data_IF_845523486320
#
_entry.id   IF_845523486320
#
_cell.length_a   1.000
_cell.length_b   1.000
_cell.length_c   1.000
_cell.angle_alpha   90.00
_cell.angle_beta   90.00
_cell.angle_gamma   90.00
#
_symmetry.space_group_name_H-M   'P 1'
#
loop_
_entity.id
_entity.type
_entity.pdbx_description
1 polymer ?
#
# COMPACT_ATOMS: atom_id res chain seq x y z
N UNK A 1 -0.50 20.08 -34.86
CA UNK A 1 0.38 18.73 -34.69
C UNK A 1 -0.78 17.94 -34.03
N UNK A 2 -1.91 17.27 -35.34
CA UNK A 2 -2.85 16.01 -34.98
C UNK A 2 -3.70 15.65 -36.01
N UNK A 3 -2.99 14.44 -36.79
CA UNK A 3 -3.32 14.29 -37.63
C UNK A 3 -4.58 12.74 -37.95
N UNK A 4 -4.82 12.37 -36.50
CA UNK A 4 -5.27 11.29 -36.61
C UNK A 4 -5.41 10.75 -34.93
N UNK A 5 -6.42 10.57 -34.79
CA UNK A 5 -6.79 10.34 -33.26
C UNK A 5 -6.75 8.85 -32.90
N UNK A 6 -7.27 8.02 -33.95
CA UNK A 6 -6.90 6.62 -33.85
C UNK A 6 -6.34 6.23 -34.64
N UNK A 7 -5.43 5.14 -34.86
CA UNK A 7 -5.14 4.38 -36.23
C UNK A 7 -5.19 2.66 -35.92
N UNK A 8 -6.09 2.17 -36.99
CA UNK A 8 -5.26 1.23 -36.76
C UNK A 8 -4.83 0.11 -37.75
N UNK A 9 -4.15 -0.41 -36.80
CA UNK A 9 -3.28 -1.52 -36.99
C UNK A 9 -4.18 -3.06 -37.67
N UNK A 10 -4.00 -3.23 -38.88
CA UNK A 10 -5.38 -4.32 -39.71
C UNK A 10 -4.63 -5.64 -39.42
N UNK A 11 -3.02 -5.51 -39.62
CA UNK A 11 -2.21 -6.98 -39.36
C UNK A 11 -2.63 -7.56 -38.09
N UNK A 12 -3.03 -6.57 -36.90
CA UNK A 12 -3.06 -6.91 -35.81
C UNK A 12 -4.47 -7.26 -35.06
N UNK A 13 -4.96 -6.45 -36.17
CA UNK A 13 -6.40 -6.39 -35.93
C UNK A 13 -6.66 -5.67 -34.61
N UNK A 14 -5.94 -4.52 -34.56
CA UNK A 14 -5.97 -3.26 -33.39
C UNK A 14 -6.14 -2.06 -33.72
N UNK A 15 -7.20 -1.46 -32.77
CA UNK A 15 -7.16 0.07 -32.72
C UNK A 15 -6.47 0.60 -31.97
N UNK A 16 -5.55 1.55 -31.83
CA UNK A 16 -4.90 2.02 -31.04
C UNK A 16 -4.88 4.05 -30.94
N UNK A 17 -4.92 4.41 -29.74
CA UNK A 17 -5.49 5.99 -29.52
C UNK A 17 -4.13 6.37 -29.60
N UNK A 18 -3.43 7.20 -30.27
CA UNK A 18 -1.87 7.66 -31.09
C UNK A 18 -1.56 8.64 -30.06
N UNK A 19 -2.22 9.57 -29.49
CA UNK A 19 -1.85 11.23 -28.67
C UNK A 19 -2.52 10.84 -27.32
N UNK A 20 -2.75 9.50 -27.28
CA UNK A 20 -2.75 9.66 -25.44
C UNK A 20 -1.59 9.17 -24.44
N UNK A 21 -1.44 9.87 -23.73
CA UNK A 21 -0.29 9.47 -22.54
C UNK A 21 -0.53 7.71 -22.13
N UNK A 22 -1.37 6.81 -21.97
CA UNK A 22 -1.23 5.87 -22.05
C UNK A 22 -2.38 5.05 -23.53
N UNK A 23 -1.24 4.27 -24.09
CA UNK A 23 -1.55 3.55 -25.25
C UNK A 23 -2.76 2.56 -25.04
N UNK A 24 -4.38 3.17 -25.15
CA UNK A 24 -5.21 2.41 -25.15
C UNK A 24 -5.47 1.93 -26.75
N UNK A 25 -5.92 0.67 -26.55
CA UNK A 25 -5.62 -0.59 -27.75
C UNK A 25 -6.75 -1.57 -27.43
N UNK A 26 -7.32 -1.66 -28.48
CA UNK A 26 -8.45 -2.80 -28.41
C UNK A 26 -8.25 -3.90 -29.62
N UNK A 27 -8.18 -4.96 -29.61
CA UNK A 27 -8.27 -5.73 -30.69
C UNK A 27 -9.71 -6.83 -30.75
N UNK A 28 -10.03 -6.60 -31.84
CA UNK A 28 -11.22 -7.62 -32.31
C UNK A 28 -10.94 -8.76 -32.33
N UNK A 29 -11.35 -9.78 -31.21
CA UNK A 29 -11.86 -11.44 -31.04
C UNK A 29 -13.05 -11.95 -32.31
N UNK A 30 -12.99 -11.46 -33.26
CA UNK A 30 -14.20 -11.54 -34.01
C UNK A 30 -15.57 -11.30 -33.75
N UNK A 31 -15.60 -11.70 -32.42
CA UNK A 31 -17.38 -11.44 -32.02
C UNK A 31 -17.18 -9.91 -30.97
N UNK A 32 -16.25 -9.98 -30.39
CA UNK A 32 -15.94 -8.60 -29.18
C UNK A 32 -15.10 -7.78 -29.80
N UNK A 33 -15.32 -6.71 -29.20
CA UNK A 33 -13.66 -5.68 -28.68
C UNK A 33 -13.22 -6.22 -27.45
N UNK A 34 -12.10 -6.51 -27.10
CA UNK A 34 -11.33 -6.66 -25.63
C UNK A 34 -10.27 -5.96 -25.96
N UNK A 35 -10.22 -4.67 -24.59
CA UNK A 35 -9.12 -4.05 -24.59
C UNK A 35 -7.78 -5.11 -24.00
N UNK A 36 -6.47 -4.47 -24.72
CA UNK A 36 -5.09 -5.16 -25.22
C UNK A 36 -4.52 -4.64 -24.23
N UNK A 37 -4.58 -3.40 -23.63
CA UNK A 37 -4.08 -2.98 -22.78
C UNK A 37 -5.00 -2.40 -21.26
N UNK A 38 -5.42 -3.33 -20.93
CA UNK A 38 -5.86 -3.74 -19.58
C UNK A 38 -4.78 -4.37 -19.38
N UNK A 39 -4.28 -3.74 -18.17
CA UNK A 39 -3.24 -4.25 -17.40
C UNK A 39 -3.01 -5.69 -16.84
N UNK A 40 -3.21 -6.62 -17.40
CA UNK A 40 -3.51 -7.99 -17.59
C UNK A 40 -2.51 -9.10 -17.50
N UNK A 41 -1.42 -8.22 -17.66
CA UNK A 41 0.12 -8.87 -17.60
C UNK A 41 1.08 -8.26 -16.66
N UNK A 42 0.66 -7.81 -15.53
CA UNK A 42 1.37 -8.48 -14.18
C UNK A 42 0.55 -9.19 -13.84
N UNK A 43 0.30 -10.51 -14.59
CA UNK A 43 0.35 -11.78 -13.32
C UNK A 43 1.05 -11.65 -12.05
N UNK A 44 0.07 -11.25 -10.90
CA UNK A 44 0.42 -11.23 -9.41
C UNK A 44 1.29 -12.61 -8.96
N UNK A 45 2.63 -12.31 -9.75
CA UNK A 45 3.06 -13.73 -9.58
C UNK A 45 3.15 -14.16 -8.41
N UNK A 46 3.11 -15.56 -8.19
CA UNK A 46 3.66 -15.87 -6.43
C UNK A 46 4.41 -15.21 -5.65
N UNK A 47 6.10 -14.87 -6.14
CA UNK A 47 6.72 -13.56 -5.84
C UNK A 47 6.54 -12.81 -5.18
N UNK A 48 5.60 -11.67 -5.99
CA UNK A 48 5.06 -10.94 -5.74
C UNK A 48 4.05 -10.86 -4.01
N UNK A 49 3.27 -12.26 -4.18
CA UNK A 49 2.74 -12.42 -2.86
C UNK A 49 3.42 -12.69 -1.99
N UNK A 50 4.62 -13.54 -2.02
CA UNK A 50 5.84 -13.77 -0.91
C UNK A 50 6.31 -12.23 -0.51
N UNK A 51 6.75 -11.48 -0.89
CA UNK A 51 7.43 -10.11 -1.01
C UNK A 51 6.44 -8.89 -0.40
N UNK A 52 5.08 -9.17 -0.55
CA UNK A 52 3.63 -8.43 0.33
C UNK A 52 3.69 -8.83 1.66
N UNK A 53 3.72 -10.41 1.84
CA UNK A 53 3.48 -11.14 3.51
C UNK A 53 4.89 -10.60 4.19
N UNK A 54 6.03 -10.76 3.48
CA UNK A 54 6.83 -10.20 4.39
C UNK A 54 7.24 -9.00 4.66
N UNK A 55 6.64 -7.45 3.66
CA UNK A 55 6.73 -6.54 4.17
C UNK A 55 5.47 -6.43 4.71
N UNK A 56 4.64 -6.77 5.44
CA UNK A 56 3.33 -7.00 6.25
C UNK A 56 4.32 -7.22 7.52
N UNK A 57 4.99 -9.00 7.76
CA UNK A 57 5.18 -9.57 8.75
C UNK A 57 6.28 -9.47 9.55
N UNK A 58 7.70 -9.16 8.20
CA UNK A 58 8.74 -9.16 8.88
C UNK A 58 9.03 -7.86 9.96
N UNK A 59 8.72 -6.75 9.18
CA UNK A 59 8.76 -5.47 10.50
C UNK A 59 8.57 -5.74 11.77
N UNK A 60 6.76 -6.25 12.08
CA UNK A 60 6.46 -6.07 13.37
C UNK A 60 6.98 -7.53 14.10
N UNK A 61 7.23 -8.28 13.60
CA UNK A 61 7.90 -9.61 14.16
C UNK A 61 9.41 -9.71 14.43
N UNK A 62 9.89 -8.56 13.65
CA UNK A 62 11.49 -7.93 14.19
C UNK A 62 11.09 -7.61 14.98
N UNK A 63 10.11 -7.00 15.54
CA UNK A 63 10.13 -5.66 16.57
C UNK A 63 9.89 -6.47 17.90
N UNK A 64 9.04 -7.45 17.77
CA UNK A 64 8.66 -8.33 18.64
C UNK A 64 9.10 -9.07 19.41
N UNK A 65 10.06 -9.71 18.46
CA UNK A 65 11.53 -10.60 18.78
C UNK A 65 12.65 -9.86 19.32
N UNK A 66 12.77 -8.62 19.15
CA UNK A 66 13.82 -7.58 19.81
C UNK A 66 12.78 -7.40 21.56
N UNK A 67 12.11 -7.51 21.43
CA UNK A 67 11.33 -6.96 22.71
C UNK A 67 11.61 -8.16 23.60
N UNK A 68 11.20 -9.28 23.21
CA UNK A 68 11.02 -10.86 23.72
C UNK A 68 12.50 -11.02 24.31
N UNK A 69 13.60 -11.02 23.21
CA UNK A 69 14.67 -10.99 23.43
C UNK A 69 15.28 -9.50 24.54
N UNK A 70 15.07 -8.41 24.40
CA UNK A 70 15.85 -7.94 24.89
C UNK A 70 14.04 -6.59 26.03
N UNK A 71 13.71 -7.71 27.04
CA UNK A 71 12.78 -7.68 27.53
C UNK A 71 12.23 -6.28 28.23
N UNK A 72 11.42 -5.06 28.03
CA UNK A 72 11.51 -4.07 29.02
C UNK A 72 11.98 -4.11 30.78
N UNK A 73 11.91 -3.50 31.90
CA UNK A 73 12.39 -3.53 32.99
C UNK A 73 10.53 -3.41 33.77
N UNK A 74 10.08 -4.81 34.66
CA UNK A 74 9.05 -4.89 35.41
C UNK A 74 8.21 -3.08 35.74
N UNK A 75 6.82 -3.01 35.78
CA UNK A 75 6.53 -1.68 36.20
C UNK A 75 6.43 -1.91 37.73
N UNK A 76 6.91 -2.94 38.40
CA UNK A 76 6.90 -3.23 39.89
C UNK A 76 8.10 -2.52 40.39
N UNK A 77 8.81 -2.81 39.59
CA UNK A 77 10.38 -2.05 39.91
C UNK A 77 10.27 -0.53 39.95
N UNK A 78 9.43 -0.10 38.88
CA UNK A 78 9.11 1.85 39.25
C UNK A 78 8.23 2.73 40.38
N UNK A 79 7.18 1.22 40.81
CA UNK A 79 6.74 1.95 41.78
C UNK A 79 7.01 2.05 43.00
N UNK A 80 8.13 1.99 43.18
CA UNK A 80 8.76 1.82 44.44
C UNK A 80 10.30 2.95 44.68
N UNK A 81 10.47 3.30 43.25
CA UNK A 81 11.68 3.97 42.91
C UNK A 81 11.55 5.63 44.03
N UNK A 82 12.26 6.44 43.86
CA UNK A 82 12.24 7.35 45.00
C UNK A 82 11.72 8.43 43.37
N UNK A 83 11.42 9.63 43.75
CA UNK A 83 11.21 10.59 42.67
C UNK A 83 12.34 11.12 41.77
N UNK A 84 13.34 11.20 42.99
CA UNK A 84 14.80 11.68 42.43
C UNK A 84 15.16 10.85 41.18
N UNK A 85 15.52 9.12 41.87
CA UNK A 85 15.58 8.20 41.11
C UNK A 85 15.23 8.16 39.66
N UNK A 86 13.83 8.70 39.51
CA UNK A 86 12.95 8.52 38.36
C UNK A 86 13.23 9.81 36.95
N UNK A 87 13.66 10.69 38.00
CA UNK A 87 14.02 12.23 36.84
C UNK A 87 16.05 11.97 36.37
N UNK A 88 16.53 11.07 36.77
CA UNK A 88 17.85 10.74 36.50
C UNK A 88 17.54 9.65 35.90
N UNK A 89 16.40 8.58 35.76
CA UNK A 89 16.15 7.43 35.16
C UNK A 89 15.78 8.30 33.16
N UNK A 90 15.69 9.14 33.07
CA UNK A 90 15.29 10.05 31.61
C UNK A 90 14.34 9.32 31.00
N UNK A 91 13.21 8.57 32.52
CA UNK A 91 11.71 8.40 31.45
C UNK A 91 11.46 6.65 30.92
N UNK A 92 12.62 6.57 30.81
CA UNK A 92 12.86 5.02 30.60
C UNK A 92 12.06 4.11 31.13
N UNK A 93 11.61 3.86 32.33
CA UNK A 93 10.58 3.26 33.55
C UNK A 93 9.43 3.40 32.81
N UNK A 94 8.88 4.39 32.15
CA UNK A 94 7.32 4.31 31.57
C UNK A 94 7.07 3.81 30.36
N UNK A 95 8.46 3.82 29.47
CA UNK A 95 8.05 2.64 27.87
C UNK A 95 8.05 1.47 28.35
N UNK A 96 7.00 0.48 28.75
CA UNK A 96 6.32 -0.61 28.37
C UNK A 96 5.69 -0.68 27.49
N UNK A 97 5.05 0.25 26.98
CA UNK A 97 3.58 -0.04 26.21
C UNK A 97 4.13 0.51 24.74
N UNK A 98 5.45 0.97 24.98
CA UNK A 98 6.17 1.46 23.17
C UNK A 98 6.32 0.35 22.50
N UNK A 99 6.72 -1.06 23.01
CA UNK A 99 7.09 -1.80 21.90
C UNK A 99 5.83 -2.42 21.71
N UNK A 100 5.05 -2.81 22.00
CA UNK A 100 3.59 -3.16 21.89
C UNK A 100 2.85 -2.28 21.07
N UNK A 101 2.99 -0.79 21.69
CA UNK A 101 2.23 0.27 20.11
C UNK A 101 2.95 0.38 19.15
N UNK A 102 3.89 0.03 18.98
CA UNK A 102 5.00 0.02 18.05
C UNK A 102 4.77 -0.76 17.12
N UNK A 103 4.85 -2.26 17.81
CA UNK A 103 5.04 -3.69 16.80
C UNK A 103 2.97 -3.39 16.29
N UNK A 104 2.67 -2.88 16.85
CA UNK A 104 0.91 -3.03 16.40
C UNK A 104 1.10 -2.11 15.20
N UNK A 105 1.66 -0.64 15.25
CA UNK A 105 1.59 0.44 14.35
C UNK A 105 2.46 0.42 13.12
N UNK A 106 3.12 -0.58 13.44
CA UNK A 106 4.33 -1.55 12.40
C UNK A 106 3.21 -2.07 11.54
N UNK A 107 2.73 -3.11 12.17
CA UNK A 107 1.64 -3.97 11.11
C UNK A 107 0.49 -3.38 10.46
N UNK A 108 -0.08 -2.21 11.18
CA UNK A 108 -1.20 -1.86 10.43
C UNK A 108 -0.64 -0.64 9.22
N UNK A 109 0.37 0.28 9.57
CA UNK A 109 1.27 0.70 8.58
C UNK A 109 1.38 -0.11 7.18
N UNK A 110 1.90 -1.04 7.96
CA UNK A 110 2.67 -2.09 6.32
C UNK A 110 1.57 -2.48 5.66
N UNK A 111 0.76 -2.90 6.29
CA UNK A 111 -0.83 -3.83 5.76
C UNK A 111 -1.42 -2.52 5.09
N UNK A 112 -1.55 -1.80 5.41
CA UNK A 112 -2.21 -0.07 4.73
C UNK A 112 -1.53 -0.17 3.41
N UNK A 113 -0.08 -0.05 3.32
CA UNK A 113 0.75 0.22 2.33
C UNK A 113 0.69 -1.02 1.46
N UNK A 114 0.63 -2.29 1.59
CA UNK A 114 0.57 -3.11 0.75
C UNK A 114 -0.76 -3.36 0.13
N UNK A 115 -1.89 -2.91 1.53
CA UNK A 115 -3.62 -2.71 0.62
C UNK A 115 -3.78 -1.73 -0.30
N UNK A 116 -2.86 -0.80 -0.33
CA UNK A 116 -3.19 0.63 -1.42
C UNK A 116 -2.71 -0.01 -2.49
N UNK A 117 -1.55 -0.73 -2.44
CA UNK A 117 -1.18 -1.16 -3.83
C UNK A 117 -1.68 -2.00 -4.52
N UNK A 118 -2.57 -2.99 -3.93
CA UNK A 118 -3.05 -3.87 -4.33
C UNK A 118 -4.30 -3.45 -4.78
N UNK A 119 -5.23 -2.11 -4.47
CA UNK A 119 -5.94 -1.48 -4.35
C UNK A 119 -5.86 -0.85 -5.84
N UNK A 120 -5.13 -0.31 -5.67
CA UNK A 120 -4.11 0.82 -7.21
C UNK A 120 -4.25 -0.29 -8.02
N UNK A 121 -3.19 -1.59 -8.01
CA UNK A 121 -3.53 -2.39 -9.20
C UNK A 121 -4.31 -3.09 -9.60
N UNK A 122 -5.25 -3.33 -9.12
CA UNK A 122 -6.98 -3.74 -9.24
C UNK A 122 -7.64 -2.85 -9.84
N UNK A 123 -7.24 -1.74 -9.79
CA UNK A 123 -8.66 -0.72 -10.26
C UNK A 123 -10.13 -0.83 -9.18
N UNK A 124 -9.96 -1.23 -7.74
CA UNK A 124 -11.03 -1.62 -7.02
C UNK A 124 -12.22 -0.53 -7.58
N UNK A 125 -13.46 -0.99 -8.28
CA UNK A 125 -14.44 0.17 -8.66
C UNK A 125 -14.79 0.67 -7.44
N UNK A 126 -15.08 0.69 -5.86
CA UNK A 126 -15.21 1.14 -4.92
C UNK A 126 -14.00 2.37 -4.56
N UNK A 127 -12.80 2.39 -4.80
CA UNK A 127 -11.66 2.74 -4.58
C UNK A 127 -11.74 4.07 -5.37
N UNK A 128 -11.91 3.84 -6.43
CA UNK A 128 -12.00 5.01 -7.45
C UNK A 128 -13.41 5.83 -7.43
N UNK A 129 -14.58 5.26 -7.48
CA UNK A 129 -15.87 6.22 -6.76
C UNK A 129 -15.48 6.69 -6.17
N UNK A 130 -14.70 6.29 -4.60
CA UNK A 130 -14.91 6.99 -3.53
C UNK A 130 -13.64 8.29 -3.66
N UNK A 131 -12.29 7.60 -4.74
CA UNK A 131 -11.12 8.69 -4.88
C UNK A 131 -11.84 10.12 -5.84
N UNK A 132 -12.49 9.55 -6.98
CA UNK A 132 -13.54 10.69 -7.47
C UNK A 132 -13.97 11.53 -6.92
N UNK A 133 -15.38 11.02 -5.70
CA UNK A 133 -15.96 12.12 -4.93
C UNK A 133 -15.18 12.89 -3.97
N UNK A 134 -14.09 12.44 -3.60
CA UNK A 134 -13.44 13.09 -2.68
C UNK A 134 -12.66 14.23 -3.29
N UNK A 135 -12.16 14.30 -4.40
CA UNK A 135 -11.51 14.88 -5.62
C UNK A 135 -12.51 16.38 -6.01
N UNK A 136 -13.96 15.73 -5.96
CA UNK A 136 -14.69 16.61 -6.17
C UNK A 136 -15.35 17.29 -5.34
N UNK A 137 -15.34 17.00 -3.65
CA UNK A 137 -15.70 17.93 -2.97
C UNK A 137 -14.13 18.29 -2.94
N UNK A 138 -13.08 18.35 -2.72
CA UNK A 138 -12.20 19.41 -2.67
C UNK A 138 -12.39 20.45 -3.50
N UNK A 139 -12.16 20.10 -4.99
CA UNK A 139 -12.20 20.86 -6.26
C UNK A 139 -13.64 22.24 -5.40
N UNK A 140 -14.77 21.27 -5.06
CA UNK A 140 -15.78 22.79 -4.91
C UNK A 140 -15.74 23.40 -3.50
N UNK A 141 -14.56 23.23 -2.98
CA UNK A 141 -14.29 23.65 -1.56
C UNK A 141 -12.81 24.96 -2.25
N UNK A 142 -12.72 24.89 -3.65
CA UNK A 142 -11.22 25.43 -3.74
C UNK A 142 -12.24 26.32 -4.48
#
# INVERSE_FOLDING_TARGET
FCRHIFTADLDKQRVQVVDGSQPLSWRWTGKTWKATHRREDLDLTWEIWLVAIALVFLPPTLIGLASHTFPPMPNSYCTNLSPWDLLQSGGICSAYWFPVVWTVLAFFSHLSFVSWLVLEHFQFPLYVALKVRWQQLLRQRA
#
